data_IF_900739646681
#
_entry.id   IF_900739646681
#
_cell.length_a   1.000
_cell.length_b   1.000
_cell.length_c   1.000
_cell.angle_alpha   90.00
_cell.angle_beta   90.00
_cell.angle_gamma   90.00
#
_symmetry.space_group_name_H-M   'P 1'
#
loop_
_entity.id
_entity.type
_entity.pdbx_description
1 polymer ?
#
# COMPACT_ATOMS: atom_id res chain seq x y z
N UNK A 1 3.77 6.44 20.21
CA UNK A 1 4.81 5.34 19.49
C UNK A 1 5.78 5.97 18.84
N UNK A 2 7.17 6.00 18.86
CA UNK A 2 7.97 6.57 17.84
C UNK A 2 8.53 5.60 16.73
N UNK A 3 8.23 6.00 16.06
CA UNK A 3 8.93 5.01 14.51
C UNK A 3 10.07 5.93 14.29
N UNK A 4 11.35 4.96 13.72
CA UNK A 4 12.17 5.30 13.21
C UNK A 4 11.83 4.83 11.82
N UNK A 5 11.85 5.05 10.66
CA UNK A 5 11.69 4.78 8.90
C UNK A 5 12.51 5.24 7.64
N UNK A 6 13.15 4.35 7.15
CA UNK A 6 13.85 4.83 5.89
C UNK A 6 12.99 4.21 5.09
N UNK A 7 12.98 4.65 3.74
CA UNK A 7 12.84 4.01 2.51
C UNK A 7 13.97 4.84 0.99
N UNK A 8 14.13 3.78 0.38
CA UNK A 8 14.92 3.56 -0.98
C UNK A 8 14.46 2.74 -2.07
N UNK A 9 13.91 3.43 -3.50
CA UNK A 9 13.68 2.87 -4.52
C UNK A 9 14.52 3.27 -5.47
N UNK A 10 15.30 2.26 -6.26
CA UNK A 10 16.00 2.41 -7.44
C UNK A 10 15.70 1.60 -8.25
N UNK A 11 15.64 2.24 -9.75
CA UNK A 11 15.44 1.04 -11.05
C UNK A 11 16.53 -0.03 -11.28
N UNK A 12 17.79 -0.25 -10.67
CA UNK A 12 18.39 -1.06 -10.68
C UNK A 12 18.92 -1.12 -12.11
N UNK A 13 18.46 -2.49 -13.13
CA UNK A 13 18.94 -2.68 -14.34
C UNK A 13 18.21 -2.58 -15.24
N UNK A 14 16.93 -2.20 -14.83
CA UNK A 14 15.58 -1.46 -15.94
C UNK A 14 15.92 -0.25 -16.11
N UNK A 15 14.96 0.01 -17.13
CA UNK A 15 14.91 1.01 -18.29
C UNK A 15 14.10 1.98 -17.50
N UNK A 16 13.46 1.82 -16.26
CA UNK A 16 12.04 2.38 -15.93
C UNK A 16 12.05 1.71 -14.18
N UNK A 17 11.44 2.48 -13.29
CA UNK A 17 11.45 2.12 -12.52
C UNK A 17 10.16 2.26 -11.99
N UNK A 18 9.34 1.19 -11.85
CA UNK A 18 8.24 0.85 -11.64
C UNK A 18 7.93 0.72 -10.43
N UNK A 19 8.32 0.45 -9.38
CA UNK A 19 8.65 0.45 -7.85
C UNK A 19 8.17 1.92 -7.36
N UNK A 20 7.01 1.94 -6.74
CA UNK A 20 6.59 3.18 -5.53
C UNK A 20 6.65 2.68 -4.15
N UNK A 21 7.43 3.27 -3.33
CA UNK A 21 6.76 3.44 -2.19
C UNK A 21 6.38 4.43 -0.98
N UNK A 22 6.02 4.35 0.06
CA UNK A 22 5.21 5.47 1.05
C UNK A 22 5.93 5.19 2.37
N UNK A 23 6.43 5.98 2.91
CA UNK A 23 7.38 6.39 4.96
C UNK A 23 6.39 7.15 5.58
N UNK A 24 5.21 7.08 5.88
CA UNK A 24 4.87 8.39 6.86
C UNK A 24 4.69 7.80 8.14
N UNK A 25 6.08 7.56 8.99
CA UNK A 25 5.78 7.37 10.20
C UNK A 25 4.80 8.03 11.25
N UNK A 26 4.22 9.26 11.02
CA UNK A 26 3.57 9.92 11.75
C UNK A 26 2.10 9.77 11.55
N UNK A 27 1.79 8.75 10.79
CA UNK A 27 0.49 8.20 10.24
C UNK A 27 0.57 6.43 10.81
N UNK A 28 1.93 6.28 11.11
CA UNK A 28 2.39 4.53 10.76
C UNK A 28 1.72 3.65 9.66
N UNK A 29 2.73 4.54 8.58
CA UNK A 29 2.03 4.15 7.66
C UNK A 29 2.94 3.22 6.39
N UNK A 30 3.58 2.38 5.73
CA UNK A 30 4.58 2.32 4.82
C UNK A 30 3.63 0.93 3.97
N UNK A 31 4.13 1.56 2.80
CA UNK A 31 3.86 0.70 1.11
C UNK A 31 5.28 0.83 0.74
N UNK A 32 4.82 -0.38 0.38
CA UNK A 32 5.56 -0.60 -0.99
C UNK A 32 4.48 -1.11 -2.27
N UNK A 33 5.32 -1.01 -3.96
CA UNK A 33 4.18 -1.57 -4.83
C UNK A 33 5.01 -1.52 -5.99
N UNK A 34 5.12 -2.84 -6.46
CA UNK A 34 5.98 -3.19 -7.34
C UNK A 34 4.89 -3.74 -8.55
N UNK A 35 5.12 -1.85 -9.40
CA UNK A 35 4.71 -1.86 -10.74
C UNK A 35 4.53 -2.86 -11.98
N UNK A 36 3.57 -3.84 -12.55
CA UNK A 36 3.74 -4.06 -13.81
C UNK A 36 2.56 -3.67 -14.89
N UNK A 37 3.15 -4.17 -16.21
CA UNK A 37 2.67 -3.45 -17.21
C UNK A 37 3.11 -2.51 -18.11
N UNK A 38 3.14 -3.42 -19.40
CA UNK A 38 4.26 -2.88 -20.84
C UNK A 38 4.21 -0.63 -20.64
N UNK A 39 5.32 -0.13 -21.54
CA UNK A 39 5.34 1.18 -21.61
C UNK A 39 5.54 1.74 -20.37
N UNK A 40 4.84 2.35 -19.75
CA UNK A 40 5.24 3.12 -18.72
C UNK A 40 3.40 2.50 -17.50
N UNK A 41 2.71 1.27 -17.84
CA UNK A 41 1.95 1.19 -17.17
C UNK A 41 2.39 0.46 -15.71
N UNK A 42 3.11 0.05 -15.48
CA UNK A 42 3.57 -0.52 -13.80
C UNK A 42 4.46 0.71 -13.49
N UNK A 43 4.80 1.85 -13.60
CA UNK A 43 4.77 2.94 -12.95
C UNK A 43 3.75 3.97 -12.37
N UNK A 44 2.77 3.88 -13.86
CA UNK A 44 1.54 4.75 -13.08
C UNK A 44 0.78 3.75 -11.87
N UNK A 45 0.49 2.06 -12.41
CA UNK A 45 -0.41 1.67 -11.28
C UNK A 45 0.32 1.70 -9.77
N UNK A 46 1.89 1.66 -9.67
CA UNK A 46 2.20 1.53 -8.48
C UNK A 46 2.31 2.54 -7.56
N UNK A 47 2.32 3.67 -8.73
CA UNK A 47 2.14 5.38 -7.80
C UNK A 47 0.66 5.40 -7.74
N UNK A 48 -0.25 4.66 -8.53
CA UNK A 48 -1.62 5.14 -8.18
C UNK A 48 -2.01 4.03 -6.75
N UNK A 49 -1.62 2.78 -6.44
CA UNK A 49 -1.67 2.22 -5.71
C UNK A 49 -1.10 3.16 -4.30
N UNK A 50 -0.22 4.10 -4.30
CA UNK A 50 0.77 4.38 -2.64
C UNK A 50 -0.14 5.25 -2.48
N UNK A 51 -0.45 6.58 -3.41
CA UNK A 51 -0.90 7.48 -3.31
C UNK A 51 -2.53 7.41 -3.07
N UNK A 52 -3.29 6.27 -3.20
CA UNK A 52 -5.07 5.82 -3.32
C UNK A 52 -4.80 5.60 -1.62
N UNK A 53 -3.80 4.82 -1.05
CA UNK A 53 -3.78 4.12 0.06
C UNK A 53 -3.46 5.32 1.07
N UNK A 54 -2.62 6.13 1.01
CA UNK A 54 -1.47 7.30 1.52
C UNK A 54 -2.95 8.42 2.07
N UNK A 55 -3.64 8.51 0.60
CA UNK A 55 -4.85 9.46 0.77
C UNK A 55 -5.89 9.13 1.84
N UNK A 56 -6.37 7.71 1.70
CA UNK A 56 -7.42 7.33 2.59
C UNK A 56 -7.47 7.52 3.84
N UNK A 57 -5.46 7.00 4.17
CA UNK A 57 -5.07 6.59 5.68
C UNK A 57 -5.19 8.05 6.18
N UNK A 58 -4.42 9.00 5.72
CA UNK A 58 -4.33 10.67 6.06
C UNK A 58 -5.80 11.31 6.19
N UNK A 59 -7.09 10.80 5.71
CA UNK A 59 -8.08 10.96 5.94
C UNK A 59 -9.24 10.30 6.89
N UNK A 60 -9.06 9.17 6.98
CA UNK A 60 -9.25 8.71 8.16
C UNK A 60 -8.70 8.63 9.68
N UNK A 61 -7.24 9.04 9.65
CA UNK A 61 -6.12 9.12 11.00
C UNK A 61 -6.91 10.93 11.79
N UNK A 62 -7.60 11.36 10.83
CA UNK A 62 -7.83 12.89 11.73
C UNK A 62 -9.84 13.06 11.98
N UNK A 63 -10.44 11.92 11.65
CA UNK A 63 -11.74 12.22 11.54
C UNK A 63 -12.46 11.31 11.52
N UNK A 64 -13.19 10.98 12.96
CA UNK A 64 -14.11 9.63 13.31
C UNK A 64 -15.40 9.39 12.96
N UNK A 65 -15.60 10.32 11.80
CA UNK A 65 -16.76 10.48 10.94
C UNK A 65 -16.62 10.71 9.36
N UNK A 66 -15.67 9.55 8.67
CA UNK A 66 -15.33 9.27 7.50
C UNK A 66 -16.46 8.51 6.94
N UNK A 67 -16.61 9.06 5.82
CA UNK A 67 -18.11 7.97 4.79
C UNK A 67 -16.85 7.03 4.58
N UNK A 68 -16.63 5.72 4.49
CA UNK A 68 -16.29 4.58 4.12
C UNK A 68 -16.92 4.41 2.55
N UNK A 69 -15.88 4.35 1.62
CA UNK A 69 -16.37 4.17 0.04
C UNK A 69 -17.07 3.02 -0.03
N UNK A 70 -16.55 2.22 0.88
CA UNK A 70 -17.04 0.52 0.94
C UNK A 70 -17.83 0.15 2.18
N UNK A 71 -18.38 -1.22 1.90
CA UNK A 71 -18.90 -1.58 3.62
C UNK A 71 -17.62 -2.04 4.43
N UNK A 72 -17.46 -2.10 5.39
CA UNK A 72 -16.91 -2.26 6.45
C UNK A 72 -17.49 -3.83 6.62
N UNK A 73 -16.19 -4.69 6.96
CA UNK A 73 -16.45 -6.04 7.60
C UNK A 73 -16.21 -5.69 9.29
N UNK A 74 -17.48 -6.17 9.90
CA UNK A 74 -18.09 -5.78 11.57
C UNK A 74 -16.90 -6.84 11.90
N UNK A 75 -16.42 -7.74 11.70
CA UNK A 75 -15.35 -8.92 12.05
C UNK A 75 -13.96 -8.40 12.05
N UNK A 76 -13.62 -6.99 11.43
CA UNK A 76 -12.68 -6.59 11.41
C UNK A 76 -12.41 -5.54 12.34
N UNK A 77 -11.15 -5.16 12.95
CA UNK A 77 -10.93 -4.04 13.16
C UNK A 77 -11.09 -2.56 12.13
N UNK A 78 -11.75 -1.61 13.01
CA UNK A 78 -10.78 -0.13 12.40
C UNK A 78 -9.84 -0.02 11.39
N UNK A 79 -8.68 -0.50 11.80
CA UNK A 79 -7.88 -0.25 11.43
C UNK A 79 -7.37 -1.69 10.02
N UNK A 80 -7.74 -2.74 10.43
CA UNK A 80 -7.93 -3.67 9.17
C UNK A 80 -9.13 -3.75 8.18
N UNK A 81 -10.02 -2.80 8.39
CA UNK A 81 -10.89 -2.05 7.57
C UNK A 81 -10.50 -1.15 7.00
N UNK A 82 -9.75 -0.40 7.30
CA UNK A 82 -8.80 1.12 6.84
C UNK A 82 -7.95 0.44 5.80
N UNK A 83 -7.15 -0.30 6.28
CA UNK A 83 -6.29 -0.81 4.82
C UNK A 83 -6.89 -1.17 4.01
N UNK A 84 -8.07 -2.16 3.95
CA UNK A 84 -8.66 -3.21 3.17
C UNK A 84 -9.72 -2.38 2.41
N UNK A 85 -9.96 -1.33 2.85
CA UNK A 85 -10.45 -0.12 2.04
C UNK A 85 -9.71 -0.08 1.16
N UNK A 86 -8.56 0.93 1.89
CA UNK A 86 -7.35 1.79 0.78
C UNK A 86 -6.75 0.70 -0.17
N UNK A 87 -6.89 -0.59 0.05
CA UNK A 87 -6.34 -1.68 -0.90
C UNK A 87 -7.27 -1.86 -2.37
N UNK A 88 -8.58 -1.93 -1.60
CA UNK A 88 -9.54 -2.02 -2.76
C UNK A 88 -9.77 -0.44 -3.46
N UNK A 89 -9.88 0.61 -2.65
CA UNK A 89 -9.66 1.94 -3.53
C UNK A 89 -8.61 1.76 -4.64
N UNK A 90 -7.64 1.39 -4.18
CA UNK A 90 -6.14 1.67 -4.87
C UNK A 90 -6.38 1.13 -6.12
N UNK A 91 -7.27 -0.60 -6.05
CA UNK A 91 -7.44 -1.82 -7.41
C UNK A 91 -8.35 -0.93 -7.82
N UNK A 92 -9.50 -0.25 -7.33
CA UNK A 92 -10.70 0.51 -8.66
C UNK A 92 -9.76 1.43 -9.25
N UNK A 93 -9.38 2.28 -8.69
CA UNK A 93 -8.01 3.60 -9.36
C UNK A 93 -7.28 2.85 -10.64
N UNK A 94 -6.73 1.86 -10.29
CA UNK A 94 -5.90 1.28 -11.36
C UNK A 94 -6.95 0.62 -12.68
N UNK A 95 -7.68 0.04 -11.84
CA UNK A 95 -9.08 -0.75 -13.31
C UNK A 95 -9.40 0.84 -13.80
N UNK A 96 -9.91 2.01 -13.32
CA UNK A 96 -10.48 3.00 -14.28
C UNK A 96 -9.48 3.31 -14.99
N UNK A 97 -8.62 3.32 -15.28
CA UNK A 97 -7.56 3.28 -15.88
C UNK A 97 -6.76 2.52 -16.87
N UNK A 98 -7.33 1.38 -16.39
CA UNK A 98 -6.71 0.25 -17.69
C UNK A 98 -7.45 0.51 -19.19
N UNK A 99 -7.29 1.73 -19.96
CA UNK A 99 -7.51 1.97 -21.21
C UNK A 99 -6.20 1.60 -22.32
N UNK A 100 -6.56 1.25 -23.34
CA UNK A 100 -5.52 1.34 -24.65
C UNK A 100 -3.83 0.55 -24.11
N UNK A 101 -2.98 1.29 -23.95
CA UNK A 101 -1.79 0.97 -23.89
C UNK A 101 -1.56 0.38 -22.16
N UNK A 102 -2.51 0.94 -21.35
CA UNK A 102 -2.38 1.01 -20.16
C UNK A 102 -3.41 0.03 -19.61
N UNK A 103 -3.80 -1.05 -20.71
CA UNK A 103 -4.76 -1.75 -20.59
C UNK A 103 -3.82 -3.23 -19.11
N UNK A 104 -2.86 -3.73 -19.51
CA UNK A 104 -2.37 -4.75 -18.84
C UNK A 104 -1.59 -4.28 -17.64
N UNK A 105 -1.74 -2.81 -16.81
CA UNK A 105 -1.34 -2.34 -15.94
C UNK A 105 -1.32 -2.64 -14.83
N UNK A 106 -1.11 -3.36 -13.77
CA UNK A 106 -1.05 -3.68 -12.26
C UNK A 106 0.06 -3.29 -11.18
N UNK A 107 -0.22 -3.45 -10.31
CA UNK A 107 0.43 -3.29 -8.97
C UNK A 107 0.53 -4.61 -8.09
N UNK A 108 1.71 -4.88 -6.96
CA UNK A 108 1.49 -5.77 -6.39
C UNK A 108 1.62 -4.68 -5.37
N UNK A 109 0.86 -4.50 -4.00
CA UNK A 109 1.29 -4.15 -3.00
C UNK A 109 1.48 -4.80 -1.54
N UNK A 110 2.23 -4.36 -0.74
CA UNK A 110 2.12 -4.63 0.65
C UNK A 110 2.10 -3.31 1.45
N UNK A 111 1.16 -3.59 1.94
CA UNK A 111 1.01 -2.21 3.32
C UNK A 111 1.14 -2.84 4.61
N UNK A 112 2.14 -1.81 5.82
CA UNK A 112 2.00 -1.90 6.95
C UNK A 112 1.52 -0.66 7.48
N UNK A 113 0.53 -0.94 8.59
CA UNK A 113 0.09 0.01 9.36
C UNK A 113 -0.18 -0.15 10.88
N UNK A 114 0.97 0.41 11.65
CA UNK A 114 1.48 0.63 12.89
C UNK A 114 -0.10 1.00 13.57
N UNK A 115 -0.21 0.74 15.04
CA UNK A 115 -1.47 1.35 15.76
C UNK A 115 0.08 1.30 16.80
N UNK A 116 -0.64 2.07 18.07
CA UNK A 116 0.38 2.06 19.49
C UNK A 116 -0.08 0.15 20.08
N UNK A 117 -0.92 -0.48 19.22
CA UNK A 117 -1.09 -1.74 20.29
C UNK A 117 -0.45 -3.02 19.31
N UNK A 118 -0.78 -2.45 17.96
CA UNK A 118 -0.04 -3.60 16.87
C UNK A 118 -0.17 -3.50 15.37
N UNK A 119 0.36 -4.25 14.49
CA UNK A 119 0.75 -3.73 13.14
C UNK A 119 -0.18 -4.45 12.31
N UNK A 120 -0.91 -3.77 11.68
CA UNK A 120 -1.85 -4.69 10.43
C UNK A 120 -0.86 -4.48 9.27
N UNK A 121 -1.25 -5.60 8.46
CA UNK A 121 -0.33 -6.04 7.43
C UNK A 121 -1.29 -6.58 6.00
N UNK A 122 -1.39 -5.63 5.17
CA UNK A 122 -2.26 -6.04 4.12
C UNK A 122 -1.38 -6.35 2.90
N UNK A 123 -1.67 -7.40 1.57
CA UNK A 123 -0.88 -8.19 0.92
C UNK A 123 -1.23 -8.50 -0.17
N UNK A 124 -1.55 -8.17 -1.74
CA UNK A 124 -1.35 -8.62 -3.22
C UNK A 124 -0.21 -8.78 -3.68
N UNK A 125 -0.66 -9.76 -4.07
CA UNK A 125 1.10 -9.84 -5.11
C UNK A 125 2.23 -11.02 -4.61
N UNK A 126 3.13 -10.65 -4.82
CA UNK A 126 4.47 -11.08 -4.78
C UNK A 126 5.41 -10.32 -4.27
N UNK A 127 5.24 -9.15 -3.73
CA UNK A 127 6.20 -8.10 -2.67
C UNK A 127 6.01 -8.78 -1.36
N UNK A 128 6.88 -8.77 -0.15
CA UNK A 128 7.16 -9.00 0.99
C UNK A 128 7.00 -8.40 1.81
N UNK A 129 6.43 -8.35 3.42
CA UNK A 129 6.62 -7.85 4.54
C UNK A 129 7.24 -9.11 5.41
N UNK A 130 8.77 -8.54 6.01
CA UNK A 130 9.45 -9.24 7.05
C UNK A 130 9.55 -8.86 8.57
N UNK A 131 9.65 -9.37 9.49
CA UNK A 131 9.33 -8.92 10.80
C UNK A 131 10.71 -9.70 10.97
N UNK A 132 11.73 -8.94 11.84
CA UNK A 132 13.07 -8.81 12.46
C UNK A 132 12.66 -8.66 14.03
N UNK A 133 12.93 -10.23 14.67
CA UNK A 133 12.88 -9.71 16.24
C UNK A 133 13.41 -11.25 16.77
N UNK A 134 14.25 -10.20 18.01
CA UNK A 134 14.94 -10.93 18.47
C UNK A 134 15.86 -11.79 18.03
N UNK A 135 16.54 -11.41 16.69
CA UNK A 135 17.51 -11.98 16.29
C UNK A 135 16.48 -12.78 14.91
N UNK A 136 15.48 -13.03 14.95
CA UNK A 136 15.12 -13.69 13.90
C UNK A 136 13.88 -12.95 12.86
N UNK A 137 14.14 -13.48 11.58
CA UNK A 137 13.63 -12.96 10.76
C UNK A 137 12.56 -14.04 9.81
N UNK A 138 10.70 -13.58 10.04
CA UNK A 138 10.14 -14.23 9.92
C UNK A 138 9.38 -13.21 9.07
N UNK A 139 8.96 -14.32 7.62
CA UNK A 139 7.95 -13.32 6.54
C UNK A 139 6.28 -13.36 6.29
N UNK A 140 6.13 -12.19 6.75
CA UNK A 140 4.95 -12.18 6.98
C UNK A 140 3.15 -12.33 6.33
N UNK A 141 3.90 -12.21 5.08
CA UNK A 141 3.13 -12.42 3.76
C UNK A 141 3.15 -13.41 3.10
#
# INVERSE_FOLDING_TARGET
MQLDAFGLSITGRRASNEDAICAHPDLGLFVVADGMGGYEGGEIASAIAVDAIHELVRRTAGDADVTWPYKIDPRLSITENEVMVATMLANDRITARRVGELEQMGSTVVVVRFTPEHAVIAHVGDSRAYRLRDGALAQMT
#
